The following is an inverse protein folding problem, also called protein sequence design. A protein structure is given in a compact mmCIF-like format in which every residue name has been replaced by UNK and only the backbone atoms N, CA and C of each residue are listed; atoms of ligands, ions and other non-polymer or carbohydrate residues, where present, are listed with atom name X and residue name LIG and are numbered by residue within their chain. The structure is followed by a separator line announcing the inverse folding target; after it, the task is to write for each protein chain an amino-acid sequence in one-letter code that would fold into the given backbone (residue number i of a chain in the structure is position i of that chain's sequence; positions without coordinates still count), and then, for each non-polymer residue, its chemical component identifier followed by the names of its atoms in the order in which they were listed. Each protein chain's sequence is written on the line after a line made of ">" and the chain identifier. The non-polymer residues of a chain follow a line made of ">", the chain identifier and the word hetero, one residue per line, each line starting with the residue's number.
data_IF_485926829027
#
_entry.id   IF_485926829027
#
_cell.length_a   1.000
_cell.length_b   1.000
_cell.length_c   1.000
_cell.angle_alpha   90.00
_cell.angle_beta   90.00
_cell.angle_gamma   90.00
#
_symmetry.space_group_name_H-M   'P 1'
#
loop_
_entity.id
_entity.type
_entity.pdbx_description
1 polymer ?
#
# COMPACT_ATOMS: atom_id res chain seq x y z
N UNK A 1 5.38 -8.30 5.70
CA UNK A 1 4.73 -9.69 5.75
C UNK A 1 3.65 -10.00 6.26
N UNK A 2 2.31 -10.98 6.15
CA UNK A 2 1.78 -11.66 6.63
C UNK A 2 1.54 -12.80 7.12
N UNK A 3 1.16 -12.83 8.29
CA UNK A 3 0.94 -13.92 9.27
C UNK A 3 -0.34 -14.30 9.63
N UNK A 4 -1.37 -14.47 9.28
CA UNK A 4 -2.52 -14.90 9.12
C UNK A 4 -3.50 -16.40 8.97
N UNK A 5 -3.98 -16.72 9.98
CA UNK A 5 -4.04 -17.91 10.54
C UNK A 5 -3.43 -19.28 9.80
N UNK A 6 -2.24 -19.03 10.35
CA UNK A 6 -1.70 -19.69 10.11
C UNK A 6 -0.80 -20.23 8.55
N UNK A 7 -1.09 -19.40 7.76
CA UNK A 7 -0.70 -19.04 6.35
C UNK A 7 0.19 -17.56 6.64
N UNK A 8 1.11 -18.04 5.72
CA UNK A 8 2.50 -16.79 5.94
C UNK A 8 2.71 -16.65 4.05
N UNK A 9 2.55 -15.06 3.96
CA UNK A 9 2.80 -14.63 2.97
C UNK A 9 3.58 -13.44 2.88
N UNK A 10 4.86 -13.29 2.00
CA UNK A 10 5.57 -12.03 2.27
C UNK A 10 5.18 -11.65 0.62
N UNK A 11 5.96 -10.25 0.63
CA UNK A 11 6.43 -9.41 -0.85
C UNK A 11 7.24 -8.47 -0.35
N UNK A 12 8.36 -7.98 -1.48
CA UNK A 12 8.98 -6.56 -1.48
C UNK A 12 8.21 -5.49 -2.15
N UNK A 13 8.18 -4.61 -1.09
CA UNK A 13 7.81 -3.27 -1.56
C UNK A 13 8.28 -2.97 -2.94
N UNK A 14 7.01 -2.86 -3.70
CA UNK A 14 8.29 -2.26 -5.27
C UNK A 14 7.44 -0.79 -5.54
N UNK A 15 6.48 -0.54 -5.21
CA UNK A 15 5.61 1.06 -5.60
C UNK A 15 4.47 1.22 -4.33
N UNK A 16 4.76 2.55 -4.00
CA UNK A 16 3.91 3.45 -3.19
C UNK A 16 3.41 4.49 -3.61
N UNK A 17 2.34 5.22 -2.87
CA UNK A 17 1.74 6.66 -3.24
C UNK A 17 1.95 7.04 -1.45
N UNK A 18 2.61 8.60 -1.45
CA UNK A 18 2.68 9.16 -0.27
C UNK A 18 1.36 9.95 -0.31
N UNK A 19 0.64 10.37 0.93
CA UNK A 19 -0.42 11.13 1.01
C UNK A 19 -0.36 12.27 2.21
N UNK A 20 0.09 13.55 2.15
CA UNK A 20 0.43 14.55 3.15
C UNK A 20 -0.88 14.88 3.45
N UNK A 21 -1.43 14.24 5.05
CA UNK A 21 -2.28 15.15 5.79
C UNK A 21 -3.48 15.94 5.54
N UNK A 22 -3.17 16.84 5.93
CA UNK A 22 -3.84 17.47 5.67
C UNK A 22 -4.38 18.91 4.70
N UNK A 23 -3.05 18.95 3.54
CA UNK A 23 -3.01 19.58 3.05
C UNK A 23 -2.69 19.73 1.66
N UNK A 24 -2.82 17.95 1.73
CA UNK A 24 -3.06 17.38 0.31
C UNK A 24 -4.52 16.87 -0.18
N UNK A 25 -4.82 17.06 -1.21
CA UNK A 25 -6.34 17.13 -1.57
C UNK A 25 -6.59 16.26 -1.90
N UNK A 26 -5.73 15.18 -2.45
CA UNK A 26 -6.42 13.80 -2.14
C UNK A 26 -5.75 12.70 -1.21
N UNK A 27 -5.56 13.48 0.10
CA UNK A 27 -6.16 12.63 1.38
C UNK A 27 -7.40 12.24 2.08
N UNK A 28 -7.39 11.31 2.49
CA UNK A 28 -8.99 11.66 3.17
C UNK A 28 -9.15 12.21 4.02
N UNK A 29 -8.38 12.85 4.60
CA UNK A 29 -7.96 13.88 5.86
C UNK A 29 -7.98 14.90 5.65
N UNK A 30 -7.17 15.58 4.14
CA UNK A 30 -7.67 17.07 3.12
C UNK A 30 -8.50 17.45 4.47
N UNK A 31 -7.93 19.34 4.63
CA UNK A 31 -8.83 20.28 5.00
C UNK A 31 -8.93 19.72 6.92
N UNK A 32 -8.25 18.91 7.75
CA UNK A 32 -8.43 18.37 8.76
C UNK A 32 -9.98 17.22 9.11
N UNK A 33 -10.55 16.89 7.92
CA UNK A 33 -11.19 16.17 8.32
C UNK A 33 -11.14 14.40 8.64
N UNK A 34 -11.73 14.45 9.53
CA UNK A 34 -11.45 13.13 10.62
C UNK A 34 -12.82 12.47 10.93
N UNK A 35 -12.58 11.41 10.34
CA UNK A 35 -14.34 10.13 10.45
C UNK A 35 -14.15 9.24 10.78
N UNK A 36 -14.69 8.45 11.32
CA UNK A 36 -14.57 6.91 11.40
C UNK A 36 -13.88 6.00 10.89
N UNK A 37 -14.02 6.08 9.14
CA UNK A 37 -13.26 5.55 8.26
C UNK A 37 -12.04 5.79 8.14
N UNK A 38 -11.34 7.04 8.72
CA UNK A 38 -10.00 7.80 8.51
C UNK A 38 -9.32 7.92 9.70
N UNK A 39 -10.15 7.56 11.08
CA UNK A 39 -9.63 7.27 12.35
C UNK A 39 -8.15 6.74 12.50
N UNK A 40 -7.63 5.68 11.75
CA UNK A 40 -6.54 5.30 11.87
C UNK A 40 -5.28 6.17 11.15
N UNK A 41 -5.58 6.86 10.75
CA UNK A 41 -4.56 7.74 9.90
C UNK A 41 -4.45 8.79 10.87
N UNK A 42 -4.63 9.03 11.71
CA UNK A 42 -4.31 9.96 12.76
C UNK A 42 -3.69 8.94 14.00
N UNK A 43 -3.50 7.93 13.78
CA UNK A 43 -2.82 6.89 15.17
C UNK A 43 -1.18 7.56 15.05
N UNK A 44 -0.01 6.42 15.86
CA UNK A 44 0.79 6.88 15.94
C UNK A 44 1.54 6.23 14.35
N UNK A 45 2.93 6.24 14.26
CA UNK A 45 3.12 5.58 13.17
C UNK A 45 3.74 4.31 13.19
N UNK A 46 3.96 3.86 11.90
CA UNK A 46 3.50 2.25 11.67
C UNK A 46 2.62 1.82 12.07
N UNK A 47 1.30 2.29 12.21
CA UNK A 47 -0.12 1.74 12.26
C UNK A 47 -0.57 1.78 10.62
N UNK A 48 -1.30 0.16 11.06
CA UNK A 48 -1.73 -0.31 9.32
C UNK A 48 -3.28 0.78 9.39
N UNK A 49 -3.52 1.35 8.13
CA UNK A 49 -4.71 2.27 7.53
C UNK A 49 -5.02 1.45 6.52
N UNK A 50 -6.78 0.40 6.79
CA UNK A 50 -6.80 -0.35 5.81
C UNK A 50 -8.22 0.17 5.85
N UNK A 51 -8.73 0.66 4.57
CA UNK A 51 -9.75 1.22 3.52
C UNK A 51 -10.39 0.66 2.95
N UNK A 52 -11.74 0.48 2.13
CA UNK A 52 -12.43 -0.06 1.31
C UNK A 52 -12.44 1.12 0.41
N UNK A 53 -11.57 0.60 -1.27
CA UNK A 53 -12.22 1.29 -2.21
C UNK A 53 -12.77 0.75 -3.67
N UNK A 54 -13.91 1.50 -3.77
CA UNK A 54 -15.36 0.62 -4.76
C UNK A 54 -15.84 -0.41 -4.16
N UNK A 55 -15.94 -0.34 -2.67
CA UNK A 55 -16.77 -1.48 -2.15
C UNK A 55 -16.24 -2.81 -1.96
N UNK A 56 -14.70 -2.79 -2.91
CA UNK A 56 -14.50 -4.53 -2.79
C UNK A 56 -12.97 -4.74 -1.99
N UNK A 57 -12.26 -3.38 -2.78
CA UNK A 57 -10.87 -3.29 -2.87
C UNK A 57 -10.02 -2.79 -1.25
N UNK A 58 -9.64 -3.51 -0.47
CA UNK A 58 -8.72 -3.36 0.51
C UNK A 58 -7.70 -2.93 0.43
N UNK A 59 -7.64 -1.44 0.63
CA UNK A 59 -5.96 -0.95 0.01
C UNK A 59 -5.25 -0.40 1.48
N UNK A 60 -4.08 -0.99 1.56
CA UNK A 60 -3.40 -1.05 2.86
C UNK A 60 -2.47 0.29 2.82
N UNK A 61 -2.40 0.90 3.69
CA UNK A 61 -1.38 2.11 4.44
C UNK A 61 -0.75 2.19 5.51
N UNK A 62 0.36 2.82 5.31
CA UNK A 62 1.38 3.02 6.48
C UNK A 62 1.09 4.21 7.21
N UNK A 63 0.75 4.21 8.34
CA UNK A 63 0.92 5.84 9.11
C UNK A 63 2.41 6.25 9.26
N UNK A 64 2.81 7.30 8.68
CA UNK A 64 4.13 7.33 8.81
C UNK A 64 4.70 8.55 9.91
N UNK A 65 3.79 9.71 10.35
CA UNK A 65 3.82 10.88 11.26
C UNK A 65 3.44 10.54 12.34
N UNK A 66 3.81 12.02 13.28
CA UNK A 66 3.24 11.77 14.72
C UNK A 66 1.80 11.40 14.68
N UNK A 67 1.02 10.95 16.30
CA UNK A 67 -0.23 10.96 16.50
C UNK A 67 -0.69 11.85 16.29
N UNK A 68 -1.86 12.40 15.56
CA UNK A 68 -2.81 13.55 15.24
C UNK A 68 -2.31 14.32 14.12
N UNK A 69 -1.35 13.72 13.44
CA UNK A 69 -0.41 14.22 11.60
C UNK A 69 -1.37 13.05 11.02
N UNK A 70 -2.02 12.97 10.16
CA UNK A 70 -2.37 12.11 9.31
C UNK A 70 -1.63 11.79 8.08
N UNK A 71 -0.58 11.66 7.81
CA UNK A 71 0.05 11.01 6.84
C UNK A 71 0.35 9.79 6.96
N UNK A 72 -0.02 9.55 5.29
CA UNK A 72 0.24 8.01 5.35
C UNK A 72 0.72 7.44 3.93
N UNK A 73 1.34 6.17 3.66
CA UNK A 73 1.83 5.75 2.55
C UNK A 73 0.90 4.67 1.95
N UNK A 74 0.60 4.63 0.56
CA UNK A 74 -0.49 3.51 0.16
C UNK A 74 0.98 2.62 -0.31
N UNK A 75 0.62 1.51 0.00
CA UNK A 75 1.60 0.21 -0.75
C UNK A 75 0.71 -0.14 -1.88
N UNK A 76 1.24 -0.05 -3.23
CA UNK A 76 0.57 -0.31 -4.41
C UNK A 76 0.93 -1.33 -4.93
N UNK A 77 2.45 -1.89 -4.86
CA UNK A 77 2.44 -3.19 -5.24
C UNK A 77 3.72 -3.69 -4.71
N UNK A 78 3.42 -5.17 -4.37
CA UNK A 78 4.23 -5.82 -4.25
C UNK A 78 5.41 -7.34 -4.96
N UNK A 79 6.36 -7.23 -4.74
CA UNK A 79 7.37 -8.37 -5.41
C UNK A 79 6.79 -9.49 -4.24
N UNK A 80 6.24 -10.49 -5.42
CA UNK A 80 5.95 -11.83 -4.01
C UNK A 80 7.04 -12.25 -3.75
N UNK A 81 7.49 -13.01 -2.54
CA UNK A 81 8.82 -13.95 -2.43
C UNK A 81 8.15 -15.06 -2.27
N UNK A 82 7.21 -15.01 -0.91
CA UNK A 82 6.91 -16.40 0.08
C UNK A 82 5.29 -16.47 -0.02
N UNK A 83 4.87 -18.27 -0.24
CA UNK A 83 3.44 -17.96 -0.14
C UNK A 83 2.25 -17.90 -1.66
N UNK A 84 3.25 -17.96 -2.56
CA UNK A 84 2.98 -17.48 -3.82
C UNK A 84 1.20 -18.43 -4.29
N UNK A 85 1.47 -19.65 -3.94
CA UNK A 85 0.00 -20.52 -3.78
C UNK A 85 -1.09 -20.16 -2.91
N UNK A 86 -0.28 -19.60 -1.60
CA UNK A 86 -1.59 -18.72 -0.93
C UNK A 86 -2.14 -17.23 -1.58
N UNK A 87 -1.34 -17.14 -1.96
CA UNK A 87 -1.42 -15.67 -2.92
C UNK A 87 -2.94 -15.98 -4.05
N UNK A 88 -2.56 -16.97 -4.84
CA UNK A 88 -2.87 -17.66 -5.99
C UNK A 88 -4.70 -17.81 -5.58
N UNK A 89 -4.49 -18.68 -4.43
CA UNK A 89 -5.78 -19.53 -3.89
C UNK A 89 -6.76 -17.56 -3.39
N UNK A 90 -6.37 -16.74 -3.01
CA UNK A 90 -6.46 -15.81 -2.34
C UNK A 90 -7.54 -15.03 -3.64
N UNK A 91 -6.39 -14.74 -4.61
CA UNK A 91 -6.85 -13.68 -5.64
C UNK A 91 -7.68 -14.92 -6.98
N UNK A 92 -7.75 -16.25 -6.72
CA UNK A 92 -8.76 -16.71 -7.64
C UNK A 92 -7.58 -17.59 -8.83
N UNK A 93 -6.43 -16.75 -9.22
CA UNK A 93 -5.40 -16.78 -10.08
C UNK A 93 -5.18 -18.32 -10.28
N UNK A 94 -5.10 -18.71 -11.04
CA UNK A 94 -4.24 -20.20 -11.74
C UNK A 94 -2.79 -20.43 -11.78
N UNK A 95 -2.03 -18.96 -12.29
CA UNK A 95 -0.36 -19.12 -12.53
C UNK A 95 0.01 -18.06 -12.20
N UNK A 96 1.19 -17.89 -11.23
CA UNK A 96 1.73 -16.20 -11.26
C UNK A 96 2.03 -15.57 -12.50
N UNK A 97 1.87 -14.60 -12.89
CA UNK A 97 1.97 -13.33 -13.23
C UNK A 97 2.37 -12.12 -12.69
N UNK A 98 2.83 -10.68 -13.37
CA UNK A 98 2.73 -9.54 -12.68
C UNK A 98 1.80 -9.12 -12.38
N UNK A 99 0.46 -9.01 -12.39
CA UNK A 99 -0.74 -8.71 -12.00
C UNK A 99 -1.39 -9.29 -11.07
N UNK A 100 -0.78 -10.81 -10.04
CA UNK A 100 -0.94 -11.27 -8.87
C UNK A 100 -0.85 -9.82 -7.47
N UNK A 101 0.18 -8.89 -7.99
CA UNK A 101 0.27 -8.42 -6.70
C UNK A 101 0.31 -6.67 -7.34
N UNK A 102 0.14 -6.54 -8.80
CA UNK A 102 0.15 -5.32 -9.02
C UNK A 102 -0.81 -4.52 -8.75
N UNK A 103 -0.78 -3.52 -8.35
CA UNK A 103 -2.15 -2.18 -8.05
C UNK A 103 -2.41 -2.49 -6.64
N UNK A 104 -2.87 -1.54 -6.10
CA UNK A 104 -2.79 -1.85 -4.49
C UNK A 104 -4.57 -2.61 -4.08
N UNK A 105 -5.46 -2.79 -4.76
CA UNK A 105 -6.33 -3.78 -4.92
C UNK A 105 -5.98 -5.55 -4.75
N UNK A 106 -4.82 -5.71 -5.42
CA UNK A 106 -3.95 -6.71 -5.36
C UNK A 106 -3.49 -7.46 -4.24
N UNK A 107 -2.46 -5.96 -4.44
CA UNK A 107 -2.01 -6.62 -2.69
C UNK A 107 -2.50 -6.53 -1.74
N UNK A 108 -3.81 -5.87 -1.31
CA UNK A 108 -4.64 -6.35 -0.40
C UNK A 108 -4.96 -7.70 -0.24
N UNK A 109 -5.53 -8.08 -1.42
CA UNK A 109 -6.31 -9.48 -1.40
C UNK A 109 -5.32 -10.65 -1.57
N UNK A 110 -4.09 -10.13 -2.32
CA UNK A 110 -3.23 -11.41 -2.51
C UNK A 110 -2.51 -11.40 -0.81
N UNK A 111 -1.92 -10.54 -0.11
CA UNK A 111 -1.71 -10.73 1.22
C UNK A 111 -2.77 -10.86 2.31
N UNK A 112 -3.53 -11.42 1.77
CA UNK A 112 -4.95 -11.42 2.83
C UNK A 112 -5.20 -10.01 3.87
N UNK A 113 -5.10 -9.03 3.30
CA UNK A 113 -5.38 -7.87 4.21
C UNK A 113 -6.66 -7.44 3.93
N UNK A 114 -7.43 -7.41 4.85
CA UNK A 114 -8.43 -6.48 4.49
C UNK A 114 -8.66 -5.54 5.83
N UNK A 115 -10.12 -4.43 5.85
CA UNK A 115 -10.36 -3.60 6.74
C UNK A 115 -10.30 -4.06 8.29
N UNK A 116 -10.23 -5.39 8.64
CA UNK A 116 -10.49 -5.44 9.74
C UNK A 116 -8.53 -5.61 10.49
N UNK A 117 -7.97 -5.45 10.10
CA UNK A 117 -6.82 -5.02 10.39
C UNK A 117 -6.02 -3.28 9.94
N UNK A 118 -7.44 -2.60 10.04
CA UNK A 118 -6.88 -1.32 10.52
C UNK A 118 -6.73 -1.23 11.59
N UNK A 119 -5.88 -0.12 12.10
CA UNK A 119 -5.61 0.08 13.31
C UNK A 119 -4.49 -0.57 13.97
N UNK A 120 -3.75 -1.97 13.58
CA UNK A 120 -2.90 -2.72 13.92
C UNK A 120 -1.32 -2.22 13.69
N UNK A 121 -1.06 -2.18 14.74
CA UNK A 121 0.83 -1.74 14.79
C UNK A 121 1.97 -2.46 13.88
N UNK A 122 2.45 -2.25 12.80
CA UNK A 122 3.38 -2.80 11.89
C UNK A 122 4.51 -3.49 12.29
N UNK A 123 5.02 -3.39 13.55
CA UNK A 123 5.78 -4.26 14.41
C UNK A 123 5.40 -5.28 15.23
N UNK A 124 4.27 -5.70 15.04
CA UNK A 124 3.68 -7.04 15.57
C UNK A 124 3.98 -7.74 14.77
N UNK A 125 3.17 -9.44 15.12
CA UNK A 125 3.44 -10.83 14.35
C UNK A 125 2.56 -11.20 13.60
N UNK A 126 1.24 -10.19 13.14
CA UNK A 126 0.29 -10.71 12.41
C UNK A 126 0.52 -10.07 10.78
N UNK A 127 0.92 -8.57 10.43
CA UNK A 127 1.12 -8.16 9.74
C UNK A 127 2.38 -7.36 10.01
N UNK A 128 3.71 -7.32 9.40
CA UNK A 128 4.79 -6.28 9.52
C UNK A 128 5.22 -6.22 8.72
N UNK A 129 6.26 -4.97 8.65
CA UNK A 129 6.95 -4.58 7.58
C UNK A 129 8.68 -4.62 8.14
N UNK A 130 9.41 -5.34 7.41
CA UNK A 130 10.86 -5.66 7.94
C UNK A 130 11.92 -5.16 6.45
N UNK A 131 12.72 -5.34 6.96
CA UNK A 131 13.74 -5.14 6.05
C UNK A 131 14.45 -6.65 5.05
N UNK A 132 15.12 -6.39 4.04
CA UNK A 132 16.31 -7.35 3.59
C UNK A 132 17.22 -6.89 3.04
N UNK A 133 18.20 -8.03 3.04
CA UNK A 133 19.87 -7.44 2.13
C UNK A 133 19.71 -6.93 0.45
N UNK A 134 18.68 -6.96 0.47
CA UNK A 134 18.33 -6.61 -1.15
C UNK A 134 18.95 -5.04 -1.16
N UNK A 135 19.64 -4.79 -1.48
CA UNK A 135 20.58 -3.60 -1.79
C UNK A 135 19.66 -2.87 -3.34
N UNK A 136 18.71 -1.87 -3.57
CA UNK A 136 18.23 -0.77 -4.51
C UNK A 136 19.64 -0.39 -5.18
N UNK A 137 19.59 -0.90 -6.27
CA UNK A 137 20.22 0.00 -7.65
C UNK A 137 20.00 1.03 -8.00
N UNK A 138 20.12 1.95 -7.15
CA UNK A 138 19.74 3.31 -8.09
C UNK A 138 18.70 3.97 -8.65
N UNK A 139 17.55 2.71 -8.99
CA UNK A 139 16.67 1.97 -9.53
C UNK A 139 15.17 3.15 -9.19
N UNK A 140 14.64 4.02 -8.16
CA UNK A 140 13.88 4.67 -7.80
C UNK A 140 13.12 5.73 -8.58
N UNK A 141 11.98 5.83 -9.32
CA UNK A 141 11.30 6.45 -10.20
C UNK A 141 10.51 7.15 -9.13
N UNK A 142 9.91 8.42 -9.69
CA UNK A 142 9.20 9.35 -9.04
C UNK A 142 8.21 9.23 -10.27
N UNK A 143 6.68 9.72 -10.15
CA UNK A 143 5.41 10.17 -11.07
C UNK A 143 4.76 10.80 -10.00
N UNK A 144 3.55 11.01 -10.66
CA UNK A 144 2.32 11.78 -10.20
C UNK A 144 1.82 10.08 -9.94
N UNK A 145 0.23 10.10 -8.77
CA UNK A 145 0.26 9.63 -8.54
C UNK A 145 -1.27 8.93 -9.18
N UNK A 146 -1.79 7.62 -9.19
CA UNK A 146 -2.49 6.82 -9.97
C UNK A 146 -4.19 6.69 -9.36
N UNK A 147 -4.78 7.64 -10.18
CA UNK A 147 -6.64 7.28 -9.65
C UNK A 147 -7.02 8.23 -8.55
N UNK A 148 -6.47 9.47 -8.68
CA UNK A 148 -6.33 10.55 -7.97
C UNK A 148 -6.96 11.88 -8.99
N UNK A 149 -7.31 12.14 -9.75
CA UNK A 149 -7.34 13.01 -10.98
C UNK A 149 -8.38 14.08 -10.72
N UNK A 150 -9.34 13.62 -9.70
CA UNK A 150 -10.09 14.88 -8.61
C UNK A 150 -9.85 15.73 -8.01
N UNK A 151 -8.70 15.06 -7.02
CA UNK A 151 -7.63 16.00 -6.10
C UNK A 151 -7.42 17.48 -6.87
N UNK A 152 -7.47 18.00 -8.55
CA UNK A 152 -7.26 19.07 -9.38
C UNK A 152 -5.09 19.00 -9.18
N UNK A 153 -4.86 20.21 -8.75
CA UNK A 153 -3.57 20.52 -8.88
C UNK A 153 -2.64 19.22 -8.02
N UNK A 154 -3.32 19.28 -6.40
CA UNK A 154 -2.52 18.01 -6.31
C UNK A 154 -2.50 16.65 -6.97
N UNK A 155 -3.44 15.99 -7.79
CA UNK A 155 -2.96 14.95 -8.97
C UNK A 155 -1.93 15.04 -9.32
N UNK A 156 -1.27 16.05 -9.45
CA UNK A 156 -0.06 16.64 -10.15
C UNK A 156 1.66 16.07 -9.26
N UNK A 157 1.20 16.05 -7.75
CA UNK A 157 2.22 16.03 -7.37
C UNK A 157 3.18 14.69 -7.01
N UNK A 158 4.55 14.70 -7.83
CA UNK A 158 5.36 13.67 -7.53
C UNK A 158 5.54 12.59 -6.76
N UNK A 159 4.30 12.17 -5.85
CA UNK A 159 3.98 11.43 -4.90
C UNK A 159 3.93 9.81 -4.96
N UNK A 160 3.96 9.50 -6.32
CA UNK A 160 4.21 8.11 -6.60
C UNK A 160 5.91 7.24 -6.61
N UNK A 161 6.58 6.72 -6.04
CA UNK A 161 7.33 5.97 -6.36
C UNK A 161 7.58 4.68 -6.00
N UNK A 162 8.63 4.15 -7.06
CA UNK A 162 8.75 2.32 -7.42
C UNK A 162 9.74 2.34 -8.13
N UNK A 163 9.81 0.95 -7.81
CA UNK A 163 11.29 0.52 -9.06
C UNK A 163 11.06 0.25 -10.04
N UNK A 164 11.92 0.90 -10.87
CA UNK A 164 11.87 1.29 -12.10
C UNK A 164 12.54 0.05 -13.19
N UNK A 165 12.16 -0.25 -14.07
CA UNK A 165 11.69 -1.58 -14.32
C UNK A 165 11.02 -3.64 -14.23
N UNK A 166 10.38 -3.11 -12.42
CA UNK A 166 10.39 -4.05 -11.84
C UNK A 166 8.95 -4.05 -12.73
N UNK A 167 8.82 -5.39 -12.66
CA UNK A 167 7.37 -5.94 -13.53
C UNK A 167 5.95 -5.95 -12.89
N UNK A 168 6.16 -5.66 -11.82
CA UNK A 168 4.80 -5.67 -10.62
C UNK A 168 4.65 -4.04 -10.15
N UNK A 169 5.51 -3.32 -10.66
CA UNK A 169 4.85 -1.64 -10.62
C UNK A 169 3.67 -1.89 -11.71
N UNK A 170 2.67 -1.04 -11.40
CA UNK A 170 1.67 -0.59 -12.05
C UNK A 170 1.46 0.90 -13.26
N UNK A 171 0.90 1.02 -14.67
CA UNK A 171 1.27 1.63 -15.09
C UNK A 171 2.35 1.66 -16.06
N UNK A 172 2.63 2.55 -17.18
CA UNK A 172 3.79 2.91 -17.55
C UNK A 172 4.72 3.46 -17.08
N UNK A 173 5.55 3.04 -16.21
CA UNK A 173 6.82 3.48 -15.12
C UNK A 173 7.71 3.34 -16.05
N UNK A 174 8.19 2.32 -16.86
CA UNK A 174 8.92 1.57 -17.97
C UNK A 174 9.71 2.07 -18.85
N UNK A 175 9.32 3.87 -19.15
CA UNK A 175 10.50 3.79 -19.96
C UNK A 175 11.27 5.13 -19.48
#
# INVERSE_FOLDING_TARGET
>A
ITKLNGLVTSGRIVETEAYIGITDKASHSFGGKRTARNEHMYASPGTAYVYICYGMHHLFNVVTNKQNIPDAVLIRAVEPLQGIDIMLQRTGKIKLDNTLTKGPGNVGKAMGISKDHSGIHLSGNKIFIGEDDWEIDNTIGESKRIGVESAGLAALYPYRFFIKGNKYVSGYPNK
#
